data_IF_304699880198
#
_entry.id   IF_304699880198
#
_cell.length_a   1.000
_cell.length_b   1.000
_cell.length_c   1.000
_cell.angle_alpha   90.00
_cell.angle_beta   90.00
_cell.angle_gamma   90.00
#
_symmetry.space_group_name_H-M   'P 1'
#
loop_
_entity.id
_entity.type
_entity.pdbx_description
1 polymer ?
#
# COMPACT_ATOMS: atom_id res chain seq x y z
N UNK A 1 18.11 19.79 5.01
CA UNK A 1 18.32 19.09 3.69
C UNK A 1 17.11 18.02 3.88
N UNK A 2 15.88 17.63 2.75
CA UNK A 2 14.85 16.88 3.38
C UNK A 2 15.38 15.94 3.66
N UNK A 3 14.69 15.06 3.99
CA UNK A 3 14.80 13.53 4.43
C UNK A 3 13.49 12.83 4.07
N UNK A 4 13.33 11.76 3.24
CA UNK A 4 12.75 10.81 3.31
C UNK A 4 13.01 9.52 3.45
N UNK A 5 12.33 8.80 4.39
CA UNK A 5 12.82 7.64 5.09
C UNK A 5 11.95 6.36 4.81
N UNK A 6 12.33 5.44 4.28
CA UNK A 6 11.62 4.20 3.58
C UNK A 6 12.20 3.43 4.86
N UNK A 7 10.94 2.83 4.98
CA UNK A 7 10.86 1.79 6.46
C UNK A 7 10.11 0.32 5.49
N UNK A 8 11.51 -0.58 5.76
CA UNK A 8 11.04 -1.84 5.00
C UNK A 8 11.31 -3.05 6.25
N UNK A 9 10.69 -4.51 5.97
CA UNK A 9 11.09 -5.75 6.79
C UNK A 9 12.57 -5.80 6.07
N UNK A 10 13.68 -5.97 6.43
CA UNK A 10 15.14 -6.29 6.29
C UNK A 10 15.92 -7.11 7.40
N UNK A 11 16.64 -7.45 6.99
CA UNK A 11 18.00 -8.54 7.94
C UNK A 11 18.96 -6.89 7.85
N UNK A 12 19.39 -6.85 9.10
CA UNK A 12 20.86 -5.95 9.47
C UNK A 12 22.20 -6.69 9.70
N UNK A 13 22.66 -7.48 8.55
CA UNK A 13 24.17 -7.42 8.56
C UNK A 13 25.18 -6.53 9.31
N UNK A 14 26.47 -7.50 9.48
CA UNK A 14 26.80 -7.47 10.73
C UNK A 14 27.97 -6.01 10.68
N UNK A 15 28.16 -5.56 9.34
CA UNK A 15 28.12 -4.30 8.83
C UNK A 15 27.29 -3.11 8.91
N UNK A 16 26.23 -3.15 9.35
CA UNK A 16 25.24 -2.46 9.61
C UNK A 16 24.42 -1.77 7.84
N UNK A 17 24.96 -2.73 6.89
CA UNK A 17 24.36 -2.73 5.56
C UNK A 17 23.14 -3.33 5.74
N UNK A 18 22.08 -2.60 5.08
CA UNK A 18 20.26 -3.25 5.54
C UNK A 18 20.18 -4.05 4.07
N UNK A 19 19.98 -5.30 4.31
CA UNK A 19 19.64 -5.89 2.90
C UNK A 19 18.00 -6.50 3.30
N UNK A 20 17.19 -6.27 1.88
CA UNK A 20 16.00 -6.45 1.86
C UNK A 20 15.70 -8.02 2.38
N UNK A 21 14.75 -8.54 3.05
CA UNK A 21 13.83 -9.57 2.85
C UNK A 21 13.81 -10.33 1.83
N UNK A 22 13.44 -10.11 0.92
CA UNK A 22 12.96 -10.58 -0.59
C UNK A 22 12.95 -9.92 -1.90
N UNK A 23 13.16 -10.54 -2.81
CA UNK A 23 13.10 -9.81 -4.41
C UNK A 23 12.27 -8.99 -4.62
N UNK A 24 10.88 -9.08 -3.94
CA UNK A 24 9.92 -7.90 -4.07
C UNK A 24 10.05 -7.36 -3.37
N UNK A 25 10.68 -7.14 -1.93
CA UNK A 25 10.84 -6.38 -1.37
C UNK A 25 12.47 -5.00 -1.56
N UNK A 26 13.22 -5.38 -2.89
CA UNK A 26 13.74 -4.82 -3.11
C UNK A 26 13.12 -3.99 -4.07
N UNK A 27 12.43 -4.58 -5.04
CA UNK A 27 12.04 -4.36 -6.35
C UNK A 27 10.85 -3.15 -6.06
N UNK A 28 10.53 -3.13 -4.80
CA UNK A 28 9.33 -2.05 -3.98
C UNK A 28 10.67 -0.98 -3.77
N UNK A 29 11.46 -0.84 -3.01
CA UNK A 29 12.38 0.36 -2.95
C UNK A 29 12.89 0.50 -3.60
N UNK A 30 13.32 -0.30 -5.24
CA UNK A 30 13.71 0.24 -5.89
C UNK A 30 12.90 1.43 -7.14
N UNK A 31 11.37 0.73 -7.13
CA UNK A 31 10.91 1.65 -7.21
C UNK A 31 10.36 2.90 -7.01
N UNK A 32 10.03 2.60 -5.42
CA UNK A 32 9.57 4.32 -4.97
C UNK A 32 10.93 5.09 -4.91
N UNK A 33 12.50 4.91 -4.79
CA UNK A 33 13.48 5.54 -5.48
C UNK A 33 13.20 6.11 -6.48
N UNK A 34 12.71 5.49 -7.49
CA UNK A 34 12.59 6.13 -8.66
C UNK A 34 12.03 7.16 -9.08
N UNK A 35 10.43 6.95 -8.17
CA UNK A 35 9.77 7.95 -8.24
C UNK A 35 9.99 9.35 -7.42
N UNK A 36 10.96 8.85 -5.94
CA UNK A 36 11.34 10.04 -5.52
C UNK A 36 12.36 10.44 -6.61
N UNK A 37 13.28 10.04 -7.07
CA UNK A 37 14.47 10.58 -7.94
C UNK A 37 13.94 11.70 -9.30
N UNK A 38 12.99 11.25 -9.71
CA UNK A 38 11.84 11.61 -10.82
C UNK A 38 11.24 13.29 -10.48
N UNK A 39 11.20 13.06 -9.09
CA UNK A 39 10.44 14.27 -8.91
C UNK A 39 11.53 15.25 -8.46
N UNK A 40 10.47 16.78 -8.30
CA UNK A 40 11.52 17.81 -7.91
C UNK A 40 11.72 18.56 -6.82
N UNK A 41 11.73 17.38 -5.95
CA UNK A 41 11.76 17.60 -4.42
C UNK A 41 13.27 17.33 -4.15
N UNK A 42 14.44 17.83 -3.70
CA UNK A 42 15.40 17.46 -3.57
C UNK A 42 15.59 16.53 -2.03
N UNK A 43 15.61 15.69 -2.05
CA UNK A 43 15.47 14.76 -0.61
C UNK A 43 15.98 13.71 -0.65
N UNK A 44 17.25 13.64 0.70
CA UNK A 44 17.95 12.48 0.89
C UNK A 44 17.14 11.19 1.32
N UNK A 45 17.09 9.78 0.64
CA UNK A 45 16.91 8.52 0.47
C UNK A 45 17.69 7.88 1.73
N UNK A 46 17.08 7.61 3.17
CA UNK A 46 17.38 6.80 3.98
C UNK A 46 16.81 5.48 3.86
N UNK A 47 17.22 4.36 4.15
CA UNK A 47 16.30 3.62 4.56
C UNK A 47 16.51 2.33 5.61
N UNK A 48 15.44 2.29 6.12
CA UNK A 48 15.91 1.77 7.64
C UNK A 48 15.00 0.23 7.74
N UNK A 49 15.56 -0.63 8.54
CA UNK A 49 14.91 -1.90 9.01
C UNK A 49 13.63 -1.44 9.65
N UNK A 50 12.53 -2.11 9.94
CA UNK A 50 11.56 -1.92 10.85
C UNK A 50 11.66 -2.41 12.01
N UNK A 51 12.93 -3.68 12.12
CA UNK A 51 13.14 -4.21 13.36
C UNK A 51 14.24 -3.21 14.15
N UNK A 52 14.79 -2.17 13.88
CA UNK A 52 15.68 -1.30 14.40
C UNK A 52 14.70 -0.12 15.32
N UNK A 53 13.53 -0.26 14.88
CA UNK A 53 12.25 1.03 15.36
C UNK A 53 11.83 0.23 17.21
N UNK A 54 12.42 -0.90 17.36
CA UNK A 54 11.79 -1.57 18.60
C UNK A 54 13.06 -1.47 19.39
N UNK A 55 14.41 -1.37 18.87
CA UNK A 55 15.03 -1.32 19.93
C UNK A 55 15.69 -0.01 19.99
N UNK A 56 15.94 1.41 19.21
CA UNK A 56 16.55 2.84 19.03
C UNK A 56 15.73 3.83 19.00
N UNK A 57 15.53 4.82 20.12
CA UNK A 57 14.63 5.94 19.60
C UNK A 57 15.40 7.08 18.46
N UNK A 58 14.47 6.79 17.64
CA UNK A 58 15.33 7.14 16.19
C UNK A 58 15.52 8.68 16.87
N UNK A 59 17.18 8.67 16.41
CA UNK A 59 17.69 10.36 16.61
C UNK A 59 16.39 12.00 16.12
N UNK A 60 16.36 12.81 16.39
CA UNK A 60 15.82 13.87 15.96
C UNK A 60 15.83 14.04 14.44
N UNK A 61 14.61 13.66 13.95
CA UNK A 61 14.69 13.78 12.37
C UNK A 61 14.16 15.10 11.78
N UNK A 62 14.97 15.88 11.12
CA UNK A 62 14.32 17.21 10.39
C UNK A 62 12.64 17.52 10.16
N UNK A 63 12.05 18.56 10.52
CA UNK A 63 10.24 18.20 10.91
C UNK A 63 9.81 18.18 9.24
N UNK A 64 10.57 18.69 8.31
CA UNK A 64 10.58 18.21 6.78
C UNK A 64 10.68 16.59 6.72
N UNK A 65 10.59 15.65 7.77
CA UNK A 65 10.71 14.18 7.15
C UNK A 65 9.42 13.33 6.50
N UNK A 66 9.92 13.37 5.74
CA UNK A 66 8.48 12.12 4.61
C UNK A 66 9.02 10.72 5.42
N UNK A 67 8.16 10.37 6.02
CA UNK A 67 8.02 8.79 6.15
C UNK A 67 7.72 8.24 5.31
N UNK A 68 8.04 6.92 4.85
CA UNK A 68 7.31 6.01 3.19
C UNK A 68 7.61 4.51 3.91
N UNK A 69 6.87 3.89 4.68
CA UNK A 69 6.99 2.44 5.09
C UNK A 69 6.35 2.10 4.24
N UNK A 70 7.12 1.01 3.84
CA UNK A 70 6.41 -0.45 3.21
C UNK A 70 6.39 -1.38 3.48
N UNK A 71 5.75 -1.40 4.63
CA UNK A 71 5.77 -2.80 5.52
C UNK A 71 4.49 -2.47 6.51
N UNK A 72 4.02 -3.20 7.10
CA UNK A 72 2.73 -2.87 8.23
C UNK A 72 3.39 -3.37 10.06
N UNK A 73 4.28 -3.92 9.58
CA UNK A 73 5.37 -4.30 11.33
C UNK A 73 5.69 -3.37 11.73
N UNK A 74 5.04 -2.29 12.03
CA UNK A 74 5.63 -1.10 12.51
C UNK A 74 5.83 -1.27 13.89
N UNK A 75 6.38 -0.54 15.44
CA UNK A 75 6.55 -0.79 16.40
C UNK A 75 5.10 0.30 16.80
N UNK A 76 4.13 -0.32 17.92
CA UNK A 76 3.61 0.98 18.22
C UNK A 76 3.79 2.07 18.91
N UNK A 77 5.11 2.07 19.11
CA UNK A 77 6.27 3.55 19.69
C UNK A 77 6.92 3.93 18.54
N UNK A 78 7.06 3.88 17.25
CA UNK A 78 6.96 4.52 16.40
C UNK A 78 6.08 5.37 15.67
N UNK A 79 6.18 6.56 16.31
CA UNK A 79 5.54 7.93 15.85
C UNK A 79 5.82 8.65 14.79
N UNK A 80 4.30 8.78 13.70
CA UNK A 80 4.80 9.01 12.37
C UNK A 80 3.35 9.87 12.07
N UNK A 81 3.52 10.67 10.54
CA UNK A 81 1.97 11.63 10.61
C UNK A 81 0.64 10.01 10.31
N UNK A 82 1.59 9.24 9.62
CA UNK A 82 -0.28 8.28 9.23
C UNK A 82 -0.18 6.91 10.50
N UNK A 83 0.90 6.99 11.62
CA UNK A 83 0.84 6.18 12.71
C UNK A 83 -0.55 5.25 12.51
N UNK A 84 -1.64 6.39 12.90
CA UNK A 84 -2.95 5.73 13.10
C UNK A 84 -3.67 4.98 12.21
N UNK A 85 -3.49 4.84 10.94
CA UNK A 85 -4.39 4.41 9.69
C UNK A 85 -3.28 2.93 9.65
N UNK A 86 -1.46 3.13 9.95
CA UNK A 86 -1.12 1.85 10.19
C UNK A 86 -1.31 1.00 11.53
N UNK A 87 -1.63 1.45 12.31
CA UNK A 87 -1.81 0.71 13.49
C UNK A 87 -3.66 -0.14 13.22
N UNK A 88 -4.64 1.01 12.86
CA UNK A 88 -5.79 0.05 12.22
C UNK A 88 -5.91 -0.61 11.43
N UNK A 89 -4.48 -0.74 10.37
CA UNK A 89 -4.42 -2.06 9.10
C UNK A 89 -4.04 -2.94 9.83
N UNK A 90 -3.33 -2.68 10.46
CA UNK A 90 -2.45 -3.57 11.66
C UNK A 90 -3.47 -4.76 12.07
N UNK A 91 -4.03 -4.43 12.65
CA UNK A 91 -5.49 -4.73 13.48
C UNK A 91 -6.61 -5.86 12.53
N UNK A 92 -5.88 -6.28 12.01
CA UNK A 92 -6.56 -7.20 10.56
C UNK A 92 -8.11 -7.58 11.03
N UNK A 93 -8.09 -8.42 12.73
CA UNK A 93 -9.23 -9.21 13.04
C UNK A 93 -10.44 -7.84 13.45
N UNK A 94 -9.86 -7.17 13.91
CA UNK A 94 -10.73 -5.60 14.46
C UNK A 94 -11.15 -5.31 13.02
N UNK A 95 -10.35 -5.03 12.25
CA UNK A 95 -10.76 -4.32 10.86
C UNK A 95 -11.96 -5.12 10.20
N UNK A 96 -11.34 -6.63 9.92
CA UNK A 96 -12.82 -7.32 9.30
C UNK A 96 -14.18 -7.43 10.04
N UNK A 97 -13.89 -7.53 11.60
CA UNK A 97 -15.26 -6.72 12.41
C UNK A 97 -15.91 -5.81 12.17
N UNK A 98 -14.87 -4.73 11.73
CA UNK A 98 -16.01 -3.56 11.71
C UNK A 98 -16.93 -3.49 10.41
N UNK A 99 -16.19 -3.82 9.28
CA UNK A 99 -16.43 -4.29 8.19
C UNK A 99 -17.28 -4.77 7.85
N UNK A 100 -17.58 -6.24 8.66
CA UNK A 100 -18.81 -6.95 8.66
C UNK A 100 -19.99 -6.38 9.33
N UNK A 101 -19.38 -5.60 10.58
CA UNK A 101 -20.74 -5.35 11.24
C UNK A 101 -21.33 -3.51 10.91
N UNK A 102 -20.42 -2.85 10.33
CA UNK A 102 -20.62 -1.76 10.21
C UNK A 102 -20.95 -1.59 8.97
N UNK A 103 -20.67 -2.31 7.65
CA UNK A 103 -20.82 -1.93 6.40
C UNK A 103 -21.77 -3.35 5.97
N UNK A 104 -21.82 -4.90 6.93
CA UNK A 104 -22.83 -5.94 6.14
C UNK A 104 -22.13 -6.85 5.51
N UNK A 105 -21.12 -6.92 5.29
CA UNK A 105 -19.77 -7.34 4.02
C UNK A 105 -19.44 -8.62 4.77
N UNK A 106 -19.54 -9.67 3.89
CA UNK A 106 -18.80 -11.34 4.00
C UNK A 106 -17.16 -10.35 4.60
N UNK A 107 -16.39 -11.36 5.35
CA UNK A 107 -14.73 -11.33 5.65
C UNK A 107 -14.81 -12.35 5.48
N UNK A 108 -12.98 -12.60 5.24
CA UNK A 108 -12.49 -13.92 5.11
C UNK A 108 -12.01 -14.69 6.41
N UNK A 109 -12.92 -15.77 6.22
CA UNK A 109 -12.52 -16.76 7.54
C UNK A 109 -11.73 -17.82 7.09
N UNK A 110 -11.12 -18.35 7.92
CA UNK A 110 -10.42 -19.70 7.73
C UNK A 110 -10.96 -20.90 6.92
N UNK A 111 -12.46 -20.95 6.46
CA UNK A 111 -12.92 -21.84 5.81
C UNK A 111 -13.14 -21.07 4.27
N UNK A 112 -12.84 -19.71 3.84
CA UNK A 112 -13.49 -19.15 3.01
C UNK A 112 -12.40 -18.81 1.44
N UNK A 113 -11.11 -19.69 1.88
CA UNK A 113 -9.90 -19.61 1.19
C UNK A 113 -9.15 -18.48 1.40
N UNK A 114 -7.84 -18.14 0.24
CA UNK A 114 -7.26 -17.11 0.19
C UNK A 114 -7.84 -16.55 -0.14
N UNK A 115 -7.17 -15.28 -0.78
CA UNK A 115 -7.56 -13.99 -1.18
C UNK A 115 -6.48 -13.49 -2.35
N UNK A 116 -6.89 -13.32 -3.33
CA UNK A 116 -6.49 -13.30 -4.07
C UNK A 116 -6.44 -12.44 -5.03
N UNK A 117 -6.68 -10.94 -5.08
CA UNK A 117 -7.35 -9.76 -5.09
C UNK A 117 -7.28 -8.58 -4.40
N UNK A 118 -6.58 -7.77 -5.57
CA UNK A 118 -6.60 -5.92 -4.74
C UNK A 118 -7.05 -5.20 -5.48
N UNK A 119 -7.78 -4.44 -4.63
CA UNK A 119 -8.25 -3.11 -5.37
C UNK A 119 -6.70 -2.25 -5.10
N UNK A 120 -6.29 -0.97 -5.99
CA UNK A 120 -5.70 -0.37 -5.55
C UNK A 120 -6.46 1.63 -5.28
N UNK A 121 -6.39 1.93 -4.47
CA UNK A 121 -7.60 2.85 -4.19
C UNK A 121 -6.45 4.26 -3.73
N UNK A 122 -6.26 5.53 -4.60
CA UNK A 122 -5.53 6.57 -4.52
C UNK A 122 -5.65 7.28 -4.23
N UNK A 123 -6.08 7.56 -2.86
CA UNK A 123 -6.67 8.47 -1.96
C UNK A 123 -5.63 10.10 -2.20
N UNK A 124 -6.36 11.15 -2.70
CA UNK A 124 -6.28 12.78 -2.76
C UNK A 124 -6.59 13.23 -1.77
N UNK A 125 -6.55 14.93 -1.06
CA UNK A 125 -7.17 16.02 -0.96
C UNK A 125 -8.47 16.05 -1.94
N UNK A 126 -8.73 15.69 -3.26
CA UNK A 126 -9.64 16.06 -4.23
C UNK A 126 -10.81 14.69 -4.50
N UNK A 127 -10.37 13.83 -3.74
CA UNK A 127 -11.39 12.48 -3.52
C UNK A 127 -10.55 11.06 -3.91
N UNK A 128 -10.72 10.17 -4.16
CA UNK A 128 -10.39 8.47 -4.51
C UNK A 128 -10.17 8.20 -5.87
N UNK A 129 -9.41 7.34 -6.38
CA UNK A 129 -9.06 7.22 -7.75
C UNK A 129 -8.60 5.91 -7.50
N UNK A 130 -9.77 5.07 -8.27
CA UNK A 130 -9.75 3.32 -8.27
C UNK A 130 -8.83 3.01 -9.19
N UNK A 131 -7.35 2.24 -9.04
CA UNK A 131 -7.18 1.59 -10.26
C UNK A 131 -7.49 0.84 -10.52
N UNK A 132 -7.21 -0.27 -11.93
CA UNK A 132 -7.63 -1.93 -12.35
C UNK A 132 -7.18 -2.73 -10.76
N UNK A 133 -8.17 -3.55 -11.02
CA UNK A 133 -7.92 -4.55 -9.78
C UNK A 133 -6.25 -5.63 -10.53
N UNK A 134 -5.39 -5.85 -9.23
CA UNK A 134 -4.55 -6.72 -9.46
C UNK A 134 -5.65 -8.05 -8.66
N UNK A 135 -4.49 -9.14 -9.72
CA UNK A 135 -5.17 -10.86 -9.60
C UNK A 135 -3.68 -11.23 -9.13
N UNK A 136 -4.00 -12.39 -8.47
CA UNK A 136 -2.47 -13.34 -8.31
C UNK A 136 -2.26 -14.29 -9.93
N UNK A 137 -1.16 -13.86 -10.54
CA UNK A 137 -1.34 -14.18 -11.66
C UNK A 137 -0.26 -15.82 -11.50
N UNK A 138 -0.07 -16.81 -12.24
CA UNK A 138 -0.63 -17.81 -13.17
C UNK A 138 0.94 -18.83 -12.42
N UNK A 139 1.73 -17.63 -11.94
CA UNK A 139 3.51 -18.43 -11.24
C UNK A 139 2.81 -17.71 -10.00
N UNK A 140 3.92 -18.98 -9.16
CA UNK A 140 4.04 -18.52 -7.66
C UNK A 140 4.39 -16.92 -7.24
N UNK A 141 3.43 -16.07 -6.44
CA UNK A 141 4.08 -15.10 -6.38
C UNK A 141 4.07 -13.58 -7.53
N UNK A 142 3.46 -13.87 -8.35
CA UNK A 142 3.53 -13.00 -9.62
C UNK A 142 1.91 -12.45 -9.49
N UNK A 143 1.99 -11.14 -10.03
CA UNK A 143 0.63 -10.79 -9.63
C UNK A 143 0.27 -10.35 -11.30
N UNK A 144 -0.92 -9.97 -11.27
CA UNK A 144 -1.04 -9.35 -13.02
C UNK A 144 -2.12 -7.96 -12.92
N UNK A 145 -2.35 -7.17 -13.66
CA UNK A 145 -2.94 -6.15 -13.67
C UNK A 145 -3.39 -5.82 -14.84
N UNK A 146 -4.73 -5.31 -15.95
CA UNK A 146 -5.89 -5.27 -14.93
C UNK A 146 -6.48 -6.67 -14.75
N UNK A 147 -7.40 -6.69 -13.88
CA UNK A 147 -8.20 -7.97 -13.79
C UNK A 147 -9.24 -7.61 -13.81
N UNK A 148 -9.97 -7.83 -14.98
CA UNK A 148 -10.91 -7.11 -15.66
C UNK A 148 -12.66 -8.21 -14.64
N UNK A 149 -13.35 -7.11 -14.20
CA UNK A 149 -14.90 -7.57 -13.00
C UNK A 149 -15.81 -6.58 -14.17
N UNK A 150 -16.85 -7.71 -13.70
CA UNK A 150 -18.18 -6.92 -13.84
C UNK A 150 -18.70 -6.15 -13.24
N UNK A 151 -18.96 -5.02 -13.95
CA UNK A 151 -19.50 -3.82 -12.97
C UNK A 151 -20.44 -3.67 -11.94
N UNK A 152 -21.31 -5.27 -12.29
CA UNK A 152 -22.11 -5.24 -10.54
C UNK A 152 -21.21 -5.46 -9.30
N UNK A 153 -19.71 -5.77 -9.57
CA UNK A 153 -18.94 -6.07 -8.46
C UNK A 153 -18.09 -4.88 -8.46
N UNK A 154 -17.51 -4.21 -9.11
CA UNK A 154 -17.07 -2.77 -9.31
C UNK A 154 -17.81 -1.88 -8.21
N UNK A 155 -18.65 -1.83 -8.34
CA UNK A 155 -19.53 -0.50 -7.75
C UNK A 155 -19.62 -0.99 -6.14
N UNK A 156 -19.98 -2.61 -5.81
CA UNK A 156 -19.71 -2.76 -4.79
C UNK A 156 -18.80 -2.55 -3.85
N UNK A 157 -17.48 -2.20 -4.58
CA UNK A 157 -15.97 -2.98 -4.35
C UNK A 157 -15.69 -1.71 -4.28
N UNK A 158 -16.28 -0.35 -4.72
CA UNK A 158 -15.48 1.01 -4.37
C UNK A 158 -16.32 1.81 -3.57
N UNK A 159 -17.53 1.30 -3.10
CA UNK A 159 -18.56 1.55 -2.53
C UNK A 159 -17.72 0.94 -0.78
N UNK A 160 -17.26 -0.22 -0.99
CA UNK A 160 -16.42 -0.28 0.54
C UNK A 160 -15.31 0.08 0.59
N UNK A 161 -14.54 0.23 -0.22
CA UNK A 161 -13.19 0.86 -0.61
C UNK A 161 -13.55 2.60 0.36
N UNK A 162 -14.85 2.91 -0.62
CA UNK A 162 -14.69 4.50 0.30
C UNK A 162 -15.30 4.66 1.48
N UNK A 163 -16.15 3.40 1.76
CA UNK A 163 -16.67 3.74 3.56
C UNK A 163 -15.77 3.06 3.68
N UNK A 164 -14.65 2.40 4.01
CA UNK A 164 -13.84 1.53 4.80
C UNK A 164 -12.53 3.17 4.62
N UNK A 165 -12.49 3.51 3.78
CA UNK A 165 -11.07 4.42 3.97
C UNK A 165 -11.23 5.69 4.57
N UNK A 166 -12.93 6.17 4.43
CA UNK A 166 -13.49 7.49 5.06
C UNK A 166 -13.55 7.29 6.28
N UNK A 167 -14.19 6.26 7.30
CA UNK A 167 -14.23 5.66 8.35
C UNK A 167 -13.23 5.93 9.00
N UNK A 168 -11.54 5.39 8.45
CA UNK A 168 -10.60 5.69 9.02
C UNK A 168 -9.93 6.71 8.51
N UNK A 169 -10.39 7.61 8.60
CA UNK A 169 -9.71 9.21 8.16
C UNK A 169 -8.24 9.06 7.15
N UNK A 170 -8.73 8.36 5.83
CA UNK A 170 -7.17 7.77 5.30
C UNK A 170 -6.76 9.11 5.12
N UNK A 171 -5.11 9.28 5.03
CA UNK A 171 -4.40 10.07 4.26
C UNK A 171 -3.91 10.11 3.20
N UNK A 172 -3.97 11.04 2.80
CA UNK A 172 -3.34 11.15 1.25
C UNK A 172 -2.36 9.60 0.89
N UNK A 173 -2.73 8.86 0.40
CA UNK A 173 -1.58 7.54 -0.12
C UNK A 173 -2.20 6.74 -1.03
N UNK A 174 -1.50 5.29 -1.43
CA UNK A 174 -2.38 4.68 -2.36
C UNK A 174 -2.50 3.38 -0.84
N UNK A 175 -3.31 3.30 -1.34
CA UNK A 175 -4.07 1.74 -0.17
C UNK A 175 -4.07 0.67 -1.44
N UNK A 176 -4.20 -0.59 -0.63
CA UNK A 176 -4.45 -2.11 -1.36
C UNK A 176 -5.67 -2.43 -0.40
N UNK A 177 -6.92 -2.42 -1.02
CA UNK A 177 -7.50 -3.20 -0.58
C UNK A 177 -7.97 -4.81 -1.07
N UNK A 178 -7.24 -5.79 -0.35
CA UNK A 178 -7.45 -6.71 -0.21
C UNK A 178 -8.74 -7.66 -0.24
N UNK A 179 -9.08 -8.39 -1.76
CA UNK A 179 -10.68 -9.14 -1.36
C UNK A 179 -10.39 -10.58 -1.61
N UNK A 180 -11.03 -11.19 -1.97
CA UNK A 180 -11.87 -12.36 -2.84
C UNK A 180 -13.45 -12.40 -2.75
N UNK A 181 -13.49 -13.26 -4.39
CA UNK A 181 -15.02 -13.60 -4.99
C UNK A 181 -15.08 -14.93 -4.37
N UNK A 182 -16.10 -14.61 -4.29
CA UNK A 182 -17.13 -16.48 -3.40
C UNK A 182 -18.41 -16.44 -3.81
N UNK A 183 -18.85 -17.18 -4.39
CA UNK A 183 -20.24 -17.30 -4.85
C UNK A 183 -20.58 -16.43 -5.57
N UNK A 184 -20.04 -14.84 -6.34
CA UNK A 184 -20.45 -13.52 -7.29
C UNK A 184 -20.43 -12.75 -5.75
N UNK A 185 -19.82 -12.87 -4.57
CA UNK A 185 -19.50 -12.00 -3.63
C UNK A 185 -18.48 -11.17 -3.00
N UNK A 186 -18.17 -9.97 -3.29
CA UNK A 186 -17.29 -9.24 -2.53
C UNK A 186 -16.92 -9.80 -0.65
N UNK A 187 -15.13 -10.54 -0.47
CA UNK A 187 -15.24 -11.11 0.57
C UNK A 187 -14.28 -10.02 1.25
N UNK A 188 -14.00 -9.42 2.15
CA UNK A 188 -13.18 -8.29 2.58
C UNK A 188 -12.37 -9.67 3.21
N UNK A 189 -10.76 -8.84 3.32
CA UNK A 189 -9.83 -9.01 3.77
C UNK A 189 -8.88 -8.19 4.61
N UNK A 190 -8.60 -7.30 3.54
CA UNK A 190 -6.92 -6.30 4.67
C UNK A 190 -7.12 -5.29 3.93
N UNK A 191 -6.63 -4.11 4.33
CA UNK A 191 -6.35 -3.12 3.49
C UNK A 191 -4.70 -2.65 3.92
N UNK A 192 -4.11 -2.21 2.86
CA UNK A 192 -2.87 -2.40 3.58
C UNK A 192 -2.09 -0.49 3.12
N UNK A 193 -1.87 0.33 3.57
CA UNK A 193 -1.51 1.59 3.77
C UNK A 193 -0.63 2.30 2.80
N UNK A 194 0.05 1.10 2.03
CA UNK A 194 0.76 1.53 1.05
C UNK A 194 0.78 0.62 -0.02
N UNK A 195 1.72 0.93 -1.20
CA UNK A 195 1.65 -0.08 -2.31
C UNK A 195 2.73 -1.05 -1.83
N UNK A 196 2.13 -2.52 -1.45
CA UNK A 196 2.59 -3.70 -0.95
C UNK A 196 2.56 -4.40 -2.03
N UNK A 197 3.33 -5.93 -1.91
CA UNK A 197 4.04 -6.33 -3.19
C UNK A 197 2.86 -6.61 -4.46
N UNK A 198 1.58 -6.56 -4.05
CA UNK A 198 1.18 -6.74 -5.82
C UNK A 198 0.49 -5.83 -6.72
N UNK A 199 1.97 -4.57 -6.04
CA UNK A 199 1.52 -3.06 -6.81
C UNK A 199 2.91 -3.03 -7.47
N UNK A 200 3.29 -4.17 -7.59
CA UNK A 200 4.51 -4.50 -8.50
C UNK A 200 3.96 -4.54 -9.94
N UNK A 201 2.89 -5.37 -10.08
CA UNK A 201 2.21 -5.23 -11.11
C UNK A 201 2.20 -4.31 -12.29
N UNK A 202 2.23 -3.03 -11.57
CA UNK A 202 1.25 -1.76 -12.06
C UNK A 202 2.75 -1.31 -12.63
N UNK A 203 3.81 -1.83 -12.82
CA UNK A 203 4.68 -1.09 -13.10
C UNK A 203 5.55 -1.19 -14.41
N UNK A 204 4.59 -2.22 -15.23
CA UNK A 204 4.69 -2.11 -16.72
C UNK A 204 3.67 -1.75 -17.48
N UNK A 205 2.27 -1.79 -16.97
CA UNK A 205 0.88 -1.52 -17.31
C UNK A 205 0.35 -0.80 -17.08
N UNK A 206 0.40 0.48 -16.05
CA UNK A 206 -0.15 1.69 -15.59
C UNK A 206 1.48 2.52 -15.70
N UNK A 207 0.81 3.85 -16.21
CA UNK A 207 1.79 5.31 -16.07
C UNK A 207 0.91 6.31 -15.42
N UNK A 208 1.18 7.01 -14.05
CA UNK A 208 2.41 6.78 -13.30
C UNK A 208 2.14 5.21 -12.28
N UNK A 209 2.78 4.75 -12.41
CA UNK A 209 2.71 3.43 -11.34
C UNK A 209 2.04 4.00 -9.85
N UNK A 210 1.92 2.87 -9.06
CA UNK A 210 1.43 2.60 -7.96
C UNK A 210 2.35 3.60 -6.82
N UNK A 211 3.59 3.02 -7.04
CA UNK A 211 4.92 3.78 -6.35
C UNK A 211 5.28 5.47 -6.56
N UNK A 212 5.32 5.66 -7.50
CA UNK A 212 4.93 7.36 -8.07
C UNK A 212 3.98 7.92 -7.67
N UNK A 213 2.39 7.21 -7.86
CA UNK A 213 1.47 7.31 -7.22
C UNK A 213 1.54 7.59 -5.62
N UNK A 214 2.13 7.06 -4.85
CA UNK A 214 2.32 7.36 -3.75
C UNK A 214 3.18 8.37 -3.00
N UNK A 215 4.14 8.37 -4.01
CA UNK A 215 5.02 9.53 -3.86
C UNK A 215 4.45 10.39 -3.93
N UNK A 216 3.54 10.90 -4.92
CA UNK A 216 2.87 11.90 -5.43
C UNK A 216 1.57 12.22 -4.10
N UNK A 217 1.27 11.80 -3.44
CA UNK A 217 0.37 11.26 -2.72
C UNK A 217 0.69 11.89 -1.05
N UNK A 218 1.92 11.45 -0.95
CA UNK A 218 2.92 11.56 0.25
C UNK A 218 3.20 13.41 -0.10
N UNK A 219 3.49 13.90 -1.21
CA UNK A 219 4.55 14.86 -1.06
C UNK A 219 3.10 15.79 -2.13
N UNK A 220 2.07 15.64 -1.73
CA UNK A 220 0.96 16.52 -2.64
C UNK A 220 0.80 16.96 -3.51
N UNK A 221 1.48 16.66 -4.39
CA UNK A 221 1.67 16.67 -6.09
C UNK A 221 0.64 15.81 -7.01
N UNK A 222 -0.18 16.78 -7.60
CA UNK A 222 -1.15 16.65 -8.73
C UNK A 222 -0.93 15.15 -9.40
N UNK A 223 -1.82 14.50 -9.09
CA UNK A 223 -1.46 13.03 -9.74
C UNK A 223 -2.38 13.15 -11.49
N UNK A 224 -1.31 12.95 -12.46
CA UNK A 224 -1.97 13.20 -13.66
C UNK A 224 -2.35 11.71 -13.99
N UNK A 225 -3.39 11.79 -15.12
CA UNK A 225 -3.95 11.23 -16.20
C UNK A 225 -3.52 9.40 -15.73
N UNK A 226 -4.27 8.59 -15.24
CA UNK A 226 -3.84 7.02 -14.90
C UNK A 226 -4.05 6.60 -16.20
N UNK A 227 -2.93 6.24 -17.19
CA UNK A 227 -3.19 4.97 -18.15
C UNK A 227 -2.60 3.71 -18.20
N UNK A 228 -3.58 3.03 -18.45
CA UNK A 228 -3.29 1.47 -18.45
C UNK A 228 -2.63 1.05 -19.50
N UNK A 229 -2.02 0.19 -19.73
CA UNK A 229 -1.54 -0.57 -21.51
C UNK A 229 -1.82 -1.55 -20.79
N UNK A 230 -2.79 -2.03 -22.57
CA UNK A 230 -2.80 -3.49 -22.31
C UNK A 230 -1.35 -4.15 -22.84
N UNK A 231 -0.71 -5.37 -22.56
CA UNK A 231 -0.11 -5.81 -22.50
C UNK A 231 -0.31 -6.46 -23.84
N UNK A 232 0.49 -6.04 -24.80
CA UNK A 232 0.34 -6.75 -26.61
C UNK A 232 1.10 -7.98 -26.46
#
# INVERSE_FOLDING_TARGET
MNKTIIVINAEIQEEGKIVPISPATETMVSSLKKAINSSKINTEICIMAAASLWSESLPPQPEETIYCPLTIELPESFVFPAQRIYQRCKNVVGLRQWVATELGYRIITEKSGYSDFWLPVIVTSKGFIYGEVIGEGVIPYSCEQPVDLPDQLRQPLYQLAYQLLSNLDAPSAVYLLQFSLQDGEIIFNRLWPFPAAPALASLRVQEPDLYTCHWYCLTNQPIPEIIVKLLQ
#
